data_IF_744348527772
#
_entry.id   IF_744348527772
#
_cell.length_a   1.000
_cell.length_b   1.000
_cell.length_c   1.000
_cell.angle_alpha   90.00
_cell.angle_beta   90.00
_cell.angle_gamma   90.00
#
_symmetry.space_group_name_H-M   'P 1'
#
loop_
_entity.id
_entity.type
_entity.pdbx_description
1 polymer ?
#
# COMPACT_ATOMS: atom_id res chain seq x y z
N UNK A 1 -15.67 -19.34 -2.88
CA UNK A 1 -15.32 -18.12 -2.73
C UNK A 1 -14.53 -17.66 -4.16
N UNK A 2 -15.46 -16.52 -4.71
CA UNK A 2 -14.58 -15.72 -6.10
C UNK A 2 -13.25 -15.91 -6.33
N UNK A 3 -12.97 -16.13 -7.71
CA UNK A 3 -11.40 -15.26 -8.06
C UNK A 3 -11.26 -14.45 -7.48
N UNK A 4 -10.37 -14.40 -6.46
CA UNK A 4 -10.00 -13.41 -5.37
C UNK A 4 -8.59 -12.56 -6.48
N UNK A 5 -7.81 -13.28 -7.43
CA UNK A 5 -6.97 -12.58 -8.32
C UNK A 5 -7.91 -11.29 -9.54
N UNK A 6 -9.22 -12.04 -9.41
CA UNK A 6 -10.24 -10.62 -10.31
C UNK A 6 -10.58 -9.29 -9.09
N UNK A 7 -10.23 -8.96 -7.95
CA UNK A 7 -10.81 -8.21 -7.13
C UNK A 7 -9.78 -7.26 -7.63
N UNK A 8 -10.31 -5.80 -7.79
CA UNK A 8 -9.16 -4.91 -7.64
C UNK A 8 -9.97 -3.43 -6.73
N UNK A 9 -9.39 -3.07 -6.48
CA UNK A 9 -9.57 -1.62 -5.46
C UNK A 9 -9.47 0.08 -6.26
N UNK A 10 -10.48 0.47 -5.97
CA UNK A 10 -10.55 1.81 -6.10
C UNK A 10 -11.35 2.84 -5.47
N UNK A 11 -10.92 4.01 -5.03
CA UNK A 11 -11.96 5.51 -4.02
C UNK A 11 -12.54 5.55 -4.32
N UNK A 12 -12.47 5.34 -6.07
CA UNK A 12 -13.65 6.64 -6.82
C UNK A 12 -13.55 8.02 -6.43
N UNK A 13 -12.67 8.91 -5.85
CA UNK A 13 -12.44 9.79 -5.72
C UNK A 13 -11.94 10.16 -6.98
N UNK A 14 -12.30 11.95 -7.16
CA UNK A 14 -13.18 12.36 -6.05
C UNK A 14 -14.87 12.80 -6.58
N UNK A 15 -15.04 12.05 -7.36
CA UNK A 15 -16.51 11.48 -7.31
C UNK A 15 -17.36 11.92 -6.98
N UNK A 16 -18.19 13.03 -6.33
CA UNK A 16 -19.13 13.45 -5.11
C UNK A 16 -18.68 13.26 -4.00
N UNK A 17 -17.54 13.36 -3.56
CA UNK A 17 -17.05 12.87 -1.90
C UNK A 17 -15.69 13.86 -1.59
N UNK A 18 -15.53 14.67 -2.74
CA UNK A 18 -14.00 15.06 -2.55
C UNK A 18 -12.93 14.10 -2.56
N UNK A 19 -11.82 15.26 -2.67
CA UNK A 19 -10.31 14.14 -2.28
C UNK A 19 -10.15 13.32 -1.18
N UNK A 20 -10.11 12.37 -1.18
CA UNK A 20 -9.34 11.31 -0.26
C UNK A 20 -8.29 10.95 0.24
N UNK A 21 -7.27 12.12 1.22
CA UNK A 21 -6.23 11.61 1.36
C UNK A 21 -6.14 10.37 1.89
N UNK A 22 -5.23 9.07 1.33
CA UNK A 22 -4.48 7.70 1.70
C UNK A 22 -5.80 7.46 1.72
N UNK A 23 -7.02 7.06 0.67
CA UNK A 23 -7.62 6.53 0.32
C UNK A 23 -7.99 4.96 0.04
N UNK A 24 -7.01 4.62 -1.06
CA UNK A 24 -6.08 3.06 -1.16
C UNK A 24 -5.83 2.53 0.13
N UNK A 25 -5.47 3.13 1.06
CA UNK A 25 -4.55 2.39 2.58
C UNK A 25 -5.60 2.48 3.20
N UNK A 26 -6.58 3.32 3.60
CA UNK A 26 -8.02 3.37 4.36
C UNK A 26 -9.09 2.12 3.57
N UNK A 27 -9.08 1.98 2.33
CA UNK A 27 -9.35 0.80 1.56
C UNK A 27 -9.05 -0.68 2.06
N UNK A 28 -7.67 -0.86 1.79
CA UNK A 28 -6.59 -1.76 2.24
C UNK A 28 -7.05 -2.29 3.84
N UNK A 29 -7.00 -1.57 5.05
CA UNK A 29 -6.81 -1.38 6.27
C UNK A 29 -8.70 -1.77 6.74
N UNK A 30 -9.77 -1.03 5.78
CA UNK A 30 -10.67 -1.77 6.05
C UNK A 30 -11.15 -2.70 5.48
N UNK A 31 -11.01 -3.23 4.62
CA UNK A 31 -11.07 -4.74 3.69
C UNK A 31 -10.44 -5.83 4.75
N UNK A 32 -9.20 -5.62 5.19
CA UNK A 32 -8.41 -6.02 6.12
C UNK A 32 -9.09 -6.50 7.85
N UNK A 33 -9.47 -5.42 8.11
CA UNK A 33 -9.86 -5.24 9.70
C UNK A 33 -11.08 -5.34 9.87
N UNK A 34 -12.52 -5.38 8.66
CA UNK A 34 -13.82 -5.34 9.26
C UNK A 34 -14.27 -6.43 8.15
N UNK A 35 -13.44 -6.60 6.98
CA UNK A 35 -13.87 -7.69 5.52
C UNK A 35 -13.39 -9.22 5.63
N UNK A 36 -12.43 -9.01 7.18
CA UNK A 36 -11.64 -10.35 7.42
C UNK A 36 -10.48 -10.85 6.03
N UNK A 37 -9.99 -10.24 5.39
CA UNK A 37 -9.46 -10.26 3.94
C UNK A 37 -7.92 -10.56 4.65
N UNK A 38 -7.02 -11.37 3.89
CA UNK A 38 -5.54 -11.34 4.16
C UNK A 38 -5.16 -9.51 3.87
N UNK A 39 -4.45 -9.15 4.91
CA UNK A 39 -3.33 -7.96 4.77
C UNK A 39 -2.70 -7.72 3.56
N UNK A 40 -2.05 -8.76 3.20
CA UNK A 40 -1.20 -9.15 2.08
C UNK A 40 -2.31 -9.51 0.67
N UNK A 41 -3.50 -9.77 1.01
CA UNK A 41 -4.04 -10.22 -0.24
C UNK A 41 -5.02 -8.13 -0.63
N UNK A 42 -5.34 -7.86 0.51
CA UNK A 42 -5.89 -6.57 0.23
C UNK A 42 -4.96 -5.50 -0.56
N UNK A 43 -3.35 -5.70 -0.13
CA UNK A 43 -2.36 -5.06 -0.94
C UNK A 43 -2.05 -5.32 -2.59
N UNK A 44 -2.75 -6.49 -2.60
CA UNK A 44 -2.74 -7.60 -3.94
C UNK A 44 -3.40 -6.56 -4.77
N UNK A 45 -4.86 -6.54 -4.30
CA UNK A 45 -6.19 -5.78 -5.38
C UNK A 45 -5.83 -4.93 -5.59
N UNK A 46 -4.78 -3.82 -4.72
CA UNK A 46 -4.23 -2.60 -4.97
C UNK A 46 -3.54 -2.18 -5.78
N UNK A 47 -2.18 -3.30 -6.04
CA UNK A 47 -1.38 -3.31 -7.01
C UNK A 47 -1.23 -4.36 -7.68
N UNK A 48 -0.81 -5.87 -7.62
CA UNK A 48 -0.83 -6.55 -8.50
C UNK A 48 -2.00 -6.78 -9.35
N UNK A 49 -3.29 -6.91 -8.70
CA UNK A 49 -4.64 -7.59 -9.23
C UNK A 49 -4.99 -6.30 -10.59
N UNK A 50 -4.64 -5.41 -10.29
CA UNK A 50 -4.98 -3.48 -10.82
C UNK A 50 -4.11 -4.14 -11.70
N UNK A 51 -2.99 -4.19 -11.99
CA UNK A 51 -1.40 -4.22 -13.08
C UNK A 51 -1.99 -4.80 -13.96
N UNK A 52 -2.36 -6.36 -13.35
CA UNK A 52 -2.80 -7.60 -14.18
C UNK A 52 -4.09 -6.87 -15.21
N UNK A 53 -4.95 -6.33 -14.71
CA UNK A 53 -6.24 -6.23 -15.16
C UNK A 53 -6.37 -4.75 -16.45
N UNK A 54 -5.21 -4.25 -15.78
CA UNK A 54 -5.42 -2.72 -16.48
C UNK A 54 -4.27 -2.99 -17.35
N UNK A 55 -3.17 -4.13 -17.99
CA UNK A 55 -1.98 -4.02 -18.57
C UNK A 55 -1.19 -2.89 -18.40
N UNK A 56 -0.86 -2.85 -16.94
CA UNK A 56 0.29 -1.88 -16.18
C UNK A 56 1.67 -2.54 -16.27
N UNK A 57 2.56 -1.50 -16.49
CA UNK A 57 3.77 -1.83 -16.47
C UNK A 57 4.55 -1.86 -14.73
N UNK A 58 3.74 -1.37 -14.08
CA UNK A 58 3.87 -1.13 -12.48
C UNK A 58 2.84 -1.80 -11.49
N UNK A 59 3.53 -1.86 -10.83
CA UNK A 59 2.17 -2.79 -9.40
C UNK A 59 2.76 -4.12 -9.05
N UNK A 60 3.82 -4.29 -9.83
CA UNK A 60 4.55 -5.68 -9.22
C UNK A 60 5.68 -5.28 -9.85
N UNK A 61 6.48 -6.33 -8.49
CA UNK A 61 8.35 -6.10 -8.20
C UNK A 61 8.42 -7.06 -9.37
N UNK A 62 8.83 -6.83 -10.73
CA UNK A 62 9.04 -8.00 -11.15
C UNK A 62 10.90 -7.40 -12.37
N UNK A 63 11.31 -7.79 -12.76
CA UNK A 63 12.95 -8.07 -13.78
C UNK A 63 11.86 -7.57 -14.67
N UNK A 64 12.43 -6.22 -15.61
CA UNK A 64 11.48 -5.93 -17.06
C UNK A 64 10.34 -4.90 -16.40
N UNK A 65 10.24 -4.54 -15.25
CA UNK A 65 8.91 -4.14 -15.10
C UNK A 65 9.42 -2.33 -14.61
N UNK A 66 8.88 -1.00 -14.28
CA UNK A 66 8.94 -0.24 -13.89
C UNK A 66 9.44 -0.05 -12.13
N UNK A 67 10.56 0.56 -12.14
CA UNK A 67 10.98 -0.05 -10.70
C UNK A 67 10.24 1.39 -9.87
N UNK A 68 8.89 1.08 -9.38
CA UNK A 68 7.41 1.59 -8.87
C UNK A 68 7.76 1.27 -7.41
N UNK A 69 8.10 1.36 -6.33
CA UNK A 69 7.18 0.63 -5.36
C UNK A 69 7.54 1.46 -4.00
N UNK A 70 6.86 1.25 -2.64
CA UNK A 70 6.44 2.23 -1.81
C UNK A 70 7.41 0.54 -0.74
N UNK A 71 7.69 1.97 0.31
CA UNK A 71 8.82 0.92 1.57
C UNK A 71 7.56 1.70 2.96
N UNK A 72 6.94 0.24 2.95
CA UNK A 72 6.39 0.66 4.43
C UNK A 72 6.53 -0.13 5.44
N UNK A 73 6.23 0.13 6.98
CA UNK A 73 5.74 -0.35 8.06
C UNK A 73 4.79 -0.23 8.76
N UNK A 74 4.77 -0.95 9.87
CA UNK A 74 3.82 -0.42 10.83
C UNK A 74 3.55 0.75 11.57
N UNK A 75 2.78 1.70 12.00
CA UNK A 75 2.61 3.11 12.38
C UNK A 75 3.55 2.45 14.10
N UNK A 76 4.41 3.50 14.12
CA UNK A 76 4.93 3.65 15.73
C UNK A 76 4.43 3.15 16.78
N UNK A 77 2.95 3.74 16.54
CA UNK A 77 1.71 3.49 17.86
C UNK A 77 1.46 2.27 17.69
N UNK A 78 1.42 1.54 16.75
CA UNK A 78 0.11 0.43 16.43
C UNK A 78 0.77 -0.73 17.23
N UNK A 79 -0.38 -1.59 18.02
CA UNK A 79 -0.19 -2.73 18.78
C UNK A 79 0.15 -4.18 17.73
N UNK A 80 0.38 -3.99 16.69
CA UNK A 80 0.59 -4.70 15.65
C UNK A 80 1.74 -5.41 15.96
N UNK A 81 2.12 -6.50 15.64
CA UNK A 81 3.39 -7.21 15.08
C UNK A 81 4.48 -6.72 14.12
N UNK A 82 3.78 -6.86 13.29
CA UNK A 82 4.56 -6.30 12.31
C UNK A 82 3.25 -5.26 10.97
N UNK A 83 3.63 -4.79 9.95
CA UNK A 83 2.76 -4.11 8.74
C UNK A 83 1.49 -4.83 8.75
N UNK A 84 1.85 -6.23 8.11
CA UNK A 84 0.18 -7.00 8.04
C UNK A 84 -0.88 -6.95 9.05
N UNK A 85 0.08 -7.80 10.32
CA UNK A 85 -0.60 -7.39 11.85
C UNK A 85 -0.95 -5.74 11.84
N UNK A 86 -0.71 -5.21 11.48
CA UNK A 86 -1.26 -4.07 11.99
C UNK A 86 -2.76 -3.25 11.41
N UNK A 87 -2.47 -3.46 10.16
CA UNK A 87 -3.37 -3.27 8.88
C UNK A 87 -4.48 -4.50 9.14
N UNK A 88 -4.62 -5.32 9.56
CA UNK A 88 -5.38 -6.49 10.27
C UNK A 88 -6.29 -5.86 11.30
N UNK A 89 -5.55 -5.02 12.08
CA UNK A 89 -6.07 -4.73 13.57
C UNK A 89 -6.72 -3.12 13.26
N UNK A 90 -6.74 -2.90 12.05
CA UNK A 90 -7.14 -1.16 11.11
C UNK A 90 -6.69 -0.12 11.37
N UNK A 91 -4.77 -0.54 11.32
CA UNK A 91 -4.07 0.49 11.33
C UNK A 91 -3.56 1.22 9.68
N UNK A 92 -3.64 2.44 9.80
CA UNK A 92 -2.70 2.45 8.34
C UNK A 92 -1.17 2.80 8.73
N UNK A 93 -0.29 2.01 7.66
CA UNK A 93 0.83 1.03 7.79
C UNK A 93 1.56 3.31 7.40
N UNK A 94 3.04 3.33 7.93
CA UNK A 94 3.88 4.33 7.81
C UNK A 94 4.35 4.13 6.67
N UNK A 95 4.41 5.19 5.88
CA UNK A 95 5.41 5.05 4.49
C UNK A 95 6.82 5.63 4.67
N UNK A 96 8.05 5.04 5.18
CA UNK A 96 9.57 5.24 4.97
C UNK A 96 9.93 5.89 3.78
N UNK A 97 9.38 5.55 2.33
CA UNK A 97 10.21 5.67 1.05
C UNK A 97 9.09 5.47 -0.27
N UNK A 98 8.99 6.24 -1.05
CA UNK A 98 8.41 6.04 -2.36
C UNK A 98 9.69 6.18 -3.49
N UNK A 99 9.87 5.21 -4.40
CA UNK A 99 10.51 4.69 -5.61
C UNK A 99 9.67 5.10 -6.79
N UNK A 100 9.80 5.54 -7.90
CA UNK A 100 9.04 5.98 -8.96
C UNK A 100 10.22 6.39 -10.42
N UNK A 101 10.21 5.17 -11.27
CA UNK A 101 10.84 4.72 -11.95
C UNK A 101 12.60 4.76 -11.45
N UNK A 102 12.66 4.25 -10.55
CA UNK A 102 14.22 4.22 -9.61
C UNK A 102 14.64 5.41 -8.98
N UNK A 103 13.76 6.12 -9.23
CA UNK A 103 14.12 7.24 -8.13
C UNK A 103 13.53 7.52 -6.98
N UNK A 104 14.07 7.83 -5.76
CA UNK A 104 13.51 7.69 -5.03
C UNK A 104 12.87 9.43 -4.44
N UNK A 105 11.54 9.51 -4.74
CA UNK A 105 10.31 10.80 -4.72
C UNK A 105 10.09 11.53 -3.20
N UNK A 106 9.78 10.80 -2.47
CA UNK A 106 9.62 10.99 -0.62
C UNK A 106 10.54 10.09 0.21
N UNK A 107 11.06 10.36 1.11
CA UNK A 107 12.00 9.90 2.10
C UNK A 107 10.84 9.65 2.97
N UNK A 108 10.17 10.61 3.74
CA UNK A 108 8.93 10.24 4.84
C UNK A 108 7.71 10.90 4.40
N UNK A 109 6.57 10.44 4.58
CA UNK A 109 5.62 10.65 3.87
C UNK A 109 4.74 11.60 5.75
N UNK A 110 4.38 12.85 5.10
CA UNK A 110 3.91 13.61 6.62
C UNK A 110 2.28 13.14 6.24
N UNK A 111 1.89 12.31 5.23
CA UNK A 111 0.66 12.06 5.37
C UNK A 111 0.04 11.14 6.12
N UNK A 112 0.99 9.86 6.80
CA UNK A 112 0.83 8.80 7.20
C UNK A 112 1.22 8.76 8.57
N UNK A 113 0.82 7.98 9.36
CA UNK A 113 1.39 7.65 10.70
C UNK A 113 2.88 7.88 10.54
N UNK A 114 4.20 8.37 11.78
CA UNK A 114 5.18 7.50 11.25
C UNK A 114 5.78 6.07 11.52
N UNK A 115 6.03 5.83 10.20
CA UNK A 115 6.26 4.32 10.03
C UNK A 115 7.72 3.89 11.52
N UNK A 116 7.78 2.80 11.93
CA UNK A 116 8.62 1.85 13.25
C UNK A 116 9.74 2.06 12.67
N UNK A 117 9.89 1.90 11.20
CA UNK A 117 11.20 1.68 10.86
C UNK A 117 11.55 2.69 9.35
N UNK A 118 12.44 3.01 9.07
CA UNK A 118 12.57 3.33 7.66
C UNK A 118 13.36 3.04 7.17
N UNK A 119 13.73 3.28 5.85
CA UNK A 119 15.09 2.65 4.93
C UNK A 119 16.32 3.49 4.97
N UNK A 120 17.37 3.15 5.16
CA UNK A 120 18.58 3.96 4.44
C UNK A 120 18.65 3.83 3.44
N UNK A 121 19.19 4.96 2.70
CA UNK A 121 19.87 4.74 1.32
C UNK A 121 21.35 4.47 2.11
N UNK A 122 22.03 3.51 1.52
CA UNK A 122 23.63 3.06 1.11
C UNK A 122 23.87 3.53 -0.59
N UNK A 123 25.00 4.71 -0.24
CA UNK A 123 25.85 5.02 -1.10
C UNK A 123 26.82 4.07 -1.32
N UNK A 124 26.84 3.06 -2.27
CA UNK A 124 27.74 2.25 -2.95
C UNK A 124 29.33 3.25 -3.34
#
# INVERSE_FOLDING_TARGET
>A
MGDLQRVILGTDAPAGSGVQPLGILRMVSMLSSLGDVPAELAFCFATGNTARMRALDCGLIEVGRAADFVIMDKAQHSAGKNLLDSVQLGDLPGIGMTVIDGIVRTQRSRNTPPAGKVPVIVQS
#
